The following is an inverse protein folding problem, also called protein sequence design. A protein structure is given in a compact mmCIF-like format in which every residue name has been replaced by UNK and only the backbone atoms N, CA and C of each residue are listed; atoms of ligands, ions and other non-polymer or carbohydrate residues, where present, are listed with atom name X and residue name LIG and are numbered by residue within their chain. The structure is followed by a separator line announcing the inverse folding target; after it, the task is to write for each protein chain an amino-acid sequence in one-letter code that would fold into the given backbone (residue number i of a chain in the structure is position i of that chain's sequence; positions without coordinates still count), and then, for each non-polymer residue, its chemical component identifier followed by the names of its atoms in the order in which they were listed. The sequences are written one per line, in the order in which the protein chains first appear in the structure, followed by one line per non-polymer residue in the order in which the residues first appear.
data_IF_438622092038
#
_entry.id   IF_438622092038
#
_cell.length_a   1.000
_cell.length_b   1.000
_cell.length_c   1.000
_cell.angle_alpha   90.00
_cell.angle_beta   90.00
_cell.angle_gamma   90.00
#
_symmetry.space_group_name_H-M   'P 1'
#
loop_
_entity.id
_entity.type
_entity.pdbx_description
1 polymer ?
#
# COMPACT_ATOMS: atom_id res chain seq x y z
N UNK A 1 -2.88 -22.71 11.22
CA UNK A 1 -2.14 -23.25 9.83
C UNK A 1 -1.22 -22.21 9.11
N UNK A 2 0.05 -22.39 9.34
CA UNK A 2 1.31 -21.65 8.49
C UNK A 2 1.21 -21.91 7.07
N UNK A 3 0.33 -21.30 6.20
CA UNK A 3 0.64 -21.59 5.41
C UNK A 3 1.91 -21.17 4.47
N UNK A 4 2.54 -22.69 3.76
CA UNK A 4 3.32 -23.24 3.55
C UNK A 4 2.96 -22.53 2.21
N UNK A 5 4.29 -21.54 1.40
CA UNK A 5 4.63 -21.18 0.31
C UNK A 5 4.42 -22.65 -0.51
N UNK A 6 4.03 -22.44 -1.66
CA UNK A 6 4.38 -23.43 -3.00
C UNK A 6 6.04 -23.50 -3.18
N UNK A 7 6.45 -24.25 -3.92
CA UNK A 7 7.92 -23.90 -4.94
C UNK A 7 7.15 -23.42 -5.91
N UNK A 8 8.54 -22.61 -6.37
CA UNK A 8 8.14 -21.71 -7.36
C UNK A 8 8.73 -22.27 -9.00
N UNK A 9 8.29 -22.60 -9.60
CA UNK A 9 8.18 -23.30 -10.94
C UNK A 9 9.57 -22.08 -11.79
N UNK A 10 9.56 -22.88 -13.28
CA UNK A 10 10.61 -22.26 -13.96
C UNK A 10 9.66 -20.93 -14.55
N UNK A 11 8.40 -20.96 -14.57
CA UNK A 11 7.38 -19.45 -14.82
C UNK A 11 7.76 -18.80 -13.57
N UNK A 12 7.35 -18.84 -12.35
CA UNK A 12 7.44 -17.96 -11.85
C UNK A 12 8.92 -17.09 -11.53
N UNK A 13 9.98 -18.03 -11.94
CA UNK A 13 11.56 -17.83 -11.55
C UNK A 13 11.82 -16.87 -13.13
N UNK A 14 11.22 -16.69 -14.18
CA UNK A 14 11.36 -16.14 -14.93
C UNK A 14 10.62 -14.59 -14.78
N UNK A 15 9.56 -14.85 -14.31
CA UNK A 15 8.69 -13.35 -13.86
C UNK A 15 9.50 -12.95 -13.32
N UNK A 16 9.75 -13.82 -11.75
CA UNK A 16 10.76 -12.85 -10.80
C UNK A 16 12.08 -11.95 -11.52
N UNK A 17 12.44 -12.73 -12.63
CA UNK A 17 13.87 -12.11 -12.92
C UNK A 17 13.33 -10.88 -14.14
N UNK A 18 12.37 -10.86 -14.60
CA UNK A 18 11.43 -9.90 -15.36
C UNK A 18 10.99 -8.55 -14.74
N UNK A 19 10.51 -8.76 -13.44
CA UNK A 19 10.54 -7.51 -12.46
C UNK A 19 11.55 -7.13 -11.87
N UNK A 20 12.45 -7.80 -11.37
CA UNK A 20 14.10 -7.46 -11.20
C UNK A 20 14.56 -6.46 -12.45
N UNK A 21 14.74 -6.91 -13.75
CA UNK A 21 15.25 -6.29 -14.28
C UNK A 21 14.35 -4.87 -14.78
N UNK A 22 13.08 -4.89 -14.43
CA UNK A 22 12.47 -3.87 -14.99
C UNK A 22 12.71 -2.91 -13.77
N UNK A 23 13.22 -3.63 -12.53
CA UNK A 23 13.60 -2.49 -11.16
C UNK A 23 14.66 -2.17 -11.57
N UNK A 24 15.97 -2.66 -11.69
CA UNK A 24 17.26 -2.47 -12.17
C UNK A 24 16.76 -0.93 -13.71
N UNK A 25 16.53 -1.72 -14.48
CA UNK A 25 15.89 -0.25 -15.28
C UNK A 25 15.53 0.55 -14.97
N UNK A 26 14.76 0.97 -14.26
CA UNK A 26 14.21 2.10 -13.57
C UNK A 26 15.11 2.39 -12.41
N UNK A 27 15.55 2.15 -11.92
CA UNK A 27 17.02 2.51 -10.93
C UNK A 27 17.26 3.77 -11.47
N UNK A 28 17.85 3.80 -12.68
CA UNK A 28 18.52 4.64 -13.14
C UNK A 28 17.78 5.73 -13.11
N UNK A 29 16.71 5.92 -13.47
CA UNK A 29 15.41 7.33 -13.86
C UNK A 29 14.92 7.48 -12.06
N UNK A 30 15.10 6.54 -10.89
CA UNK A 30 14.81 6.90 -9.81
C UNK A 30 15.65 7.56 -8.77
N UNK A 31 16.97 7.54 -9.35
CA UNK A 31 17.93 8.07 -8.40
C UNK A 31 18.15 9.44 -8.30
N UNK A 32 18.74 9.62 -7.07
CA UNK A 32 18.01 11.41 -6.63
C UNK A 32 19.28 11.93 -7.71
N UNK A 33 19.22 13.45 -8.26
CA UNK A 33 17.74 14.19 -7.49
C UNK A 33 16.62 14.00 -8.28
N UNK A 34 16.18 13.01 -9.04
CA UNK A 34 14.87 12.54 -9.26
C UNK A 34 13.94 12.42 -8.48
N UNK A 35 13.29 12.68 -7.04
CA UNK A 35 12.31 12.32 -6.62
C UNK A 35 11.47 12.30 -7.16
N UNK A 36 10.02 11.13 -6.92
CA UNK A 36 9.45 11.75 -7.64
C UNK A 36 8.39 12.58 -6.80
N UNK A 37 7.77 13.73 -8.00
CA UNK A 37 7.53 15.25 -7.53
C UNK A 37 6.11 14.93 -6.94
N UNK A 38 5.95 15.13 -5.34
CA UNK A 38 5.44 15.03 -4.50
C UNK A 38 3.76 14.38 -5.40
N UNK A 39 3.24 14.96 -5.90
CA UNK A 39 1.99 14.22 -6.25
C UNK A 39 2.26 13.26 -7.66
N UNK A 40 2.94 12.53 -8.30
CA UNK A 40 3.00 11.83 -8.45
C UNK A 40 3.21 10.35 -7.49
N UNK A 41 4.11 10.26 -6.40
CA UNK A 41 3.99 9.38 -5.31
C UNK A 41 2.71 9.64 -5.01
N UNK A 42 2.00 10.67 -4.63
CA UNK A 42 0.18 10.61 -3.75
C UNK A 42 -0.39 10.23 -4.80
N UNK A 43 -0.80 10.05 -6.04
CA UNK A 43 -0.94 9.63 -6.78
C UNK A 43 -1.19 7.91 -6.61
N UNK A 44 0.03 7.40 -6.78
CA UNK A 44 0.43 6.19 -7.14
C UNK A 44 -0.13 5.39 -5.48
N UNK A 45 0.33 6.13 -4.32
CA UNK A 45 -0.36 5.48 -2.89
C UNK A 45 -1.99 5.42 -3.51
N UNK A 46 -2.30 6.73 -3.66
CA UNK A 46 -3.73 6.22 -3.72
C UNK A 46 -4.68 5.70 -4.97
N UNK A 47 -3.42 5.17 -5.59
CA UNK A 47 -4.28 4.69 -6.79
C UNK A 47 -3.80 2.92 -5.53
N UNK A 48 -2.65 2.53 -4.93
CA UNK A 48 -3.19 1.46 -4.29
C UNK A 48 -4.04 1.23 -2.98
N UNK A 49 -4.40 2.34 -2.36
CA UNK A 49 -4.79 2.52 -1.05
C UNK A 49 -6.65 2.25 -2.32
N UNK A 50 -6.85 2.55 -3.27
CA UNK A 50 -8.35 2.69 -3.75
C UNK A 50 -8.28 0.93 -4.22
N UNK A 51 -7.41 1.08 -5.12
CA UNK A 51 -7.50 -1.13 -5.38
C UNK A 51 -7.57 -1.93 -4.54
N UNK A 52 -6.82 -1.76 -2.96
CA UNK A 52 -6.87 -2.77 -2.05
C UNK A 52 -8.18 -2.64 -1.48
N UNK A 53 -9.01 -1.46 -1.07
CA UNK A 53 -10.62 -1.17 -0.60
C UNK A 53 -11.47 -1.36 -1.82
N UNK A 54 -10.90 -1.39 -2.46
CA UNK A 54 -12.03 -1.87 -4.21
C UNK A 54 -12.12 -3.74 -4.14
N UNK A 55 -11.15 -4.27 -4.01
CA UNK A 55 -10.90 -5.66 -3.76
C UNK A 55 -11.95 -6.02 -2.58
N UNK A 56 -12.30 -5.10 -1.65
CA UNK A 56 -12.81 -5.31 -0.28
C UNK A 56 -14.62 -5.08 -0.69
N UNK A 57 -14.75 -4.46 -1.72
CA UNK A 57 -16.19 -3.99 -1.81
C UNK A 57 -16.19 -2.53 -1.29
N UNK A 58 -15.36 -1.82 -0.86
CA UNK A 58 -15.41 -0.01 -1.22
C UNK A 58 -14.58 0.21 -2.62
N UNK A 59 -16.27 0.71 -2.81
CA UNK A 59 -15.56 1.28 -4.79
C UNK A 59 -15.47 3.48 -3.97
N UNK A 60 -14.48 3.66 -4.19
CA UNK A 60 -14.24 5.26 -4.48
C UNK A 60 -13.82 5.87 -5.72
N UNK A 61 -13.73 6.97 -6.03
CA UNK A 61 -13.31 7.67 -7.15
C UNK A 61 -11.93 8.22 -6.72
N UNK A 62 -10.55 8.40 -7.40
CA UNK A 62 -9.38 8.62 -7.09
C UNK A 62 -9.52 9.55 -6.61
N UNK A 63 -10.04 10.75 -7.28
CA UNK A 63 -10.59 12.28 -6.52
C UNK A 63 -10.44 11.80 -4.79
N UNK A 64 -11.71 11.36 -4.58
CA UNK A 64 -12.03 10.96 -3.18
C UNK A 64 -11.26 10.38 -2.43
N UNK A 65 -10.10 9.17 -3.18
CA UNK A 65 -9.21 8.49 -2.24
C UNK A 65 -8.27 9.61 -1.71
N UNK A 66 -7.91 10.83 -3.17
CA UNK A 66 -6.57 11.97 -2.86
C UNK A 66 -7.19 12.87 -1.92
N UNK A 67 -8.72 12.97 -2.23
CA UNK A 67 -8.96 13.90 -0.55
C UNK A 67 -8.66 13.63 1.08
N UNK A 68 -9.23 11.97 0.92
CA UNK A 68 -8.94 11.38 2.26
C UNK A 68 -7.85 11.04 2.48
N UNK A 69 -7.06 10.77 1.72
CA UNK A 69 -5.49 10.58 1.49
C UNK A 69 -5.12 11.94 2.18
N UNK A 70 -4.99 13.40 1.94
CA UNK A 70 -4.94 14.58 2.46
C UNK A 70 -5.55 15.11 3.51
N UNK A 71 -6.65 14.05 4.06
CA UNK A 71 -7.24 14.71 5.31
C UNK A 71 -8.48 15.87 5.18
N UNK A 72 -8.47 15.97 3.71
CA UNK A 72 -9.80 16.52 3.22
C UNK A 72 -11.04 15.81 2.87
N UNK A 73 -12.18 16.50 3.07
CA UNK A 73 -13.83 15.80 2.81
C UNK A 73 -13.63 15.46 1.47
N UNK A 74 -14.65 14.52 1.04
CA UNK A 74 -14.35 13.25 -0.24
C UNK A 74 -15.96 14.43 -0.90
N UNK A 75 -16.04 13.96 -2.06
CA UNK A 75 -17.47 14.68 -2.41
C UNK A 75 -18.22 13.48 -2.61
N UNK A 76 -17.85 12.31 -2.85
CA UNK A 76 -18.73 11.08 -3.43
C UNK A 76 -19.07 9.79 -1.80
N UNK A 77 -17.74 9.51 -1.58
CA UNK A 77 -17.72 8.71 -0.81
C UNK A 77 -18.32 8.76 0.55
N UNK A 78 -19.36 7.36 0.69
CA UNK A 78 -19.39 7.58 1.93
C UNK A 78 -18.87 7.83 3.45
N UNK A 79 -19.53 7.69 4.41
CA UNK A 79 -18.66 7.93 5.91
C UNK A 79 -17.87 6.18 6.15
N UNK A 80 -18.54 5.18 5.96
CA UNK A 80 -18.29 3.45 6.24
C UNK A 80 -16.56 3.77 4.80
N UNK A 81 -16.94 4.09 3.69
CA UNK A 81 -15.80 3.78 2.58
C UNK A 81 -14.60 4.68 2.97
N UNK A 82 -14.76 5.90 3.50
CA UNK A 82 -13.72 6.71 4.12
C UNK A 82 -13.04 6.11 5.06
N UNK A 83 -13.99 5.81 5.78
CA UNK A 83 -13.05 5.37 7.23
C UNK A 83 -12.25 3.97 6.83
N UNK A 84 -12.86 3.01 5.93
CA UNK A 84 -11.85 2.00 5.65
C UNK A 84 -10.73 2.23 5.06
N UNK A 85 -10.97 3.52 4.21
CA UNK A 85 -9.64 4.04 3.52
C UNK A 85 -9.08 4.48 4.14
N UNK A 86 -9.18 5.31 5.52
CA UNK A 86 -8.17 6.08 6.24
C UNK A 86 -7.63 4.90 7.35
N UNK A 87 -8.15 3.53 7.88
CA UNK A 87 -7.49 2.64 8.37
C UNK A 87 -6.71 1.85 7.93
N UNK A 88 -6.39 1.79 5.62
CA UNK A 88 -5.90 1.05 5.35
C UNK A 88 -4.58 2.18 5.01
N UNK A 89 -5.16 3.57 4.91
CA UNK A 89 -3.59 4.37 5.24
C UNK A 89 -2.70 4.50 6.23
N UNK A 90 -3.45 4.01 7.50
CA UNK A 90 -2.85 4.21 8.38
C UNK A 90 -2.14 2.95 8.91
N UNK A 91 -2.58 1.83 8.57
CA UNK A 91 -1.96 0.75 8.58
C UNK A 91 -0.66 0.84 7.82
N UNK A 92 -0.96 1.34 6.21
CA UNK A 92 -0.15 1.24 5.34
C UNK A 92 0.75 2.22 5.48
N UNK A 93 0.65 3.35 6.00
CA UNK A 93 1.84 4.32 6.59
C UNK A 93 2.74 3.96 7.61
N UNK A 94 2.26 2.79 8.81
CA UNK A 94 2.71 2.69 9.81
C UNK A 94 3.98 1.58 9.38
N UNK A 95 3.32 0.63 8.62
CA UNK A 95 4.44 -0.68 7.94
C UNK A 95 5.41 0.06 6.98
N UNK A 96 5.51 1.39 6.43
CA UNK A 96 6.11 1.40 5.73
C UNK A 96 7.23 2.74 6.14
N UNK A 97 7.05 3.18 7.31
CA UNK A 97 7.67 3.89 8.30
C UNK A 97 8.88 3.02 8.62
N UNK A 98 8.69 1.45 9.55
CA UNK A 98 9.47 0.38 9.75
C UNK A 98 9.68 0.06 8.93
N UNK A 99 9.84 -0.02 7.61
CA UNK A 99 10.78 -0.83 6.52
C UNK A 99 12.14 -0.48 6.75
N UNK A 100 12.56 0.61 6.90
CA UNK A 100 13.95 0.65 6.44
C UNK A 100 14.64 0.83 7.80
N UNK A 101 13.76 0.73 9.04
CA UNK A 101 14.13 0.22 10.65
C UNK A 101 15.20 -1.07 10.65
N UNK A 102 16.25 -1.03 11.21
CA UNK A 102 17.35 -1.69 11.07
C UNK A 102 16.52 -2.89 12.30
N UNK A 103 15.83 -2.64 13.35
CA UNK A 103 15.39 -3.16 14.74
C UNK A 103 14.10 -3.98 14.14
N UNK A 104 13.30 -3.63 12.91
CA UNK A 104 12.22 -4.43 12.66
C UNK A 104 12.50 -5.80 12.51
N UNK A 105 11.37 -6.08 12.81
CA UNK A 105 10.83 -7.60 13.24
C UNK A 105 9.19 -7.85 12.88
N UNK A 106 8.84 -8.95 11.87
CA UNK A 106 7.88 -9.14 11.88
C UNK A 106 7.10 -10.70 12.34
N UNK A 107 6.42 -10.05 13.44
CA UNK A 107 5.67 -10.46 14.40
C UNK A 107 4.08 -10.42 14.78
N UNK A 108 3.60 -11.65 15.61
CA UNK A 108 2.05 -11.54 15.84
C UNK A 108 1.80 -9.86 16.12
N UNK A 109 2.45 -9.25 17.12
CA UNK A 109 1.91 -8.27 17.47
C UNK A 109 2.14 -7.01 16.64
N UNK A 110 2.70 -7.01 15.50
CA UNK A 110 2.64 -6.32 14.17
C UNK A 110 1.68 -6.92 13.32
N UNK A 111 1.03 -8.15 13.32
CA UNK A 111 -0.26 -8.50 12.52
C UNK A 111 -1.47 -7.94 12.91
N UNK A 112 -1.41 -7.76 14.35
CA UNK A 112 -2.18 -7.54 15.43
C UNK A 112 -2.48 -5.59 15.26
N UNK A 113 -1.34 -5.24 15.71
CA UNK A 113 -1.65 -3.78 15.41
C UNK A 113 -1.79 -3.12 14.14
N UNK A 114 -1.61 -3.99 12.91
CA UNK A 114 -1.73 -3.50 11.59
C UNK A 114 -3.63 -3.35 11.53
N UNK A 115 -4.24 -4.70 11.95
CA UNK A 115 -5.41 -5.33 11.85
C UNK A 115 -6.34 -4.16 13.06
N UNK A 116 -5.48 -3.80 14.46
CA UNK A 116 -6.26 -2.77 14.52
C UNK A 116 -6.49 -1.34 13.71
N UNK A 117 -5.31 -1.12 13.05
CA UNK A 117 -5.33 0.37 12.55
C UNK A 117 -6.22 0.17 11.82
N UNK A 118 -6.42 -1.38 11.25
CA UNK A 118 -7.42 -1.01 10.23
C UNK A 118 -8.67 -1.27 10.09
N UNK A 119 -9.06 -1.78 11.55
CA UNK A 119 -10.79 -1.71 11.47
C UNK A 119 -11.32 -1.16 12.83
N UNK A 120 -10.57 -0.06 13.18
CA UNK A 120 -9.97 0.69 14.44
C UNK A 120 -11.55 1.43 14.37
N UNK A 121 -12.44 1.78 13.43
CA UNK A 121 -14.04 2.64 12.72
C UNK A 121 -14.84 1.67 13.16
N UNK A 122 -15.02 -0.16 13.25
CA UNK A 122 -15.70 -0.60 13.51
C UNK A 122 -16.18 -0.61 15.42
#
# INVERSE_FOLDING_TARGET
MLFRAPSLDPDDLRVIEEINQLRRELRIYLHEPRRWKGQMRRNLKARAVRGSNSIEGYDVSLDDALAIMEDEEPLDADRRTSLEIVGYRNALTYIQQLADDAAFSLDESLIRSLHFMMLGHD
#
